data_IF_482720545476
#
_entry.id   IF_482720545476
#
_cell.length_a   1.000
_cell.length_b   1.000
_cell.length_c   1.000
_cell.angle_alpha   90.00
_cell.angle_beta   90.00
_cell.angle_gamma   90.00
#
_symmetry.space_group_name_H-M   'P 1'
#
loop_
_entity.id
_entity.type
_entity.pdbx_description
1 polymer ?
#
# COMPACT_ATOMS: atom_id res chain seq x y z
N UNK A 1 -23.07 -24.08 -42.20
CA UNK A 1 -23.47 -25.11 -41.68
C UNK A 1 -23.02 -24.41 -40.38
N UNK A 2 -21.70 -24.03 -40.15
CA UNK A 2 -20.99 -22.84 -39.21
C UNK A 2 -21.73 -22.01 -37.97
N UNK A 3 -22.51 -21.33 -38.98
CA UNK A 3 -23.30 -20.35 -37.88
C UNK A 3 -24.29 -21.11 -37.22
N UNK A 4 -24.96 -22.05 -37.69
CA UNK A 4 -26.08 -22.98 -37.05
C UNK A 4 -25.61 -23.26 -35.89
N UNK A 5 -24.42 -23.84 -35.59
CA UNK A 5 -24.14 -24.57 -34.49
C UNK A 5 -23.20 -23.88 -33.19
N UNK A 6 -22.80 -21.99 -34.11
CA UNK A 6 -22.88 -21.55 -32.82
C UNK A 6 -24.04 -20.61 -32.48
N UNK A 7 -25.12 -20.36 -33.09
CA UNK A 7 -26.40 -19.93 -32.71
C UNK A 7 -26.47 -21.04 -31.75
N UNK A 8 -26.89 -22.19 -31.73
CA UNK A 8 -27.65 -23.28 -31.12
C UNK A 8 -26.65 -23.64 -29.57
N UNK A 9 -25.06 -23.38 -29.72
CA UNK A 9 -24.36 -23.11 -28.73
C UNK A 9 -24.82 -21.88 -28.06
N UNK A 10 -25.00 -20.61 -28.56
CA UNK A 10 -24.81 -19.88 -27.69
C UNK A 10 -26.29 -19.56 -27.06
N UNK A 11 -27.13 -19.94 -27.88
CA UNK A 11 -28.59 -20.07 -26.94
C UNK A 11 -28.85 -21.40 -25.92
N UNK A 12 -28.02 -21.85 -25.95
CA UNK A 12 -27.33 -22.72 -24.88
C UNK A 12 -26.77 -22.05 -23.80
N UNK A 13 -25.98 -21.36 -23.66
CA UNK A 13 -25.39 -20.59 -23.12
C UNK A 13 -26.29 -19.37 -22.00
N UNK A 14 -26.96 -18.52 -22.93
CA UNK A 14 -27.93 -17.65 -22.84
C UNK A 14 -29.17 -18.38 -22.17
N UNK A 15 -29.44 -19.43 -22.15
CA UNK A 15 -30.76 -19.80 -21.35
C UNK A 15 -30.23 -20.94 -20.17
N UNK A 16 -28.74 -20.53 -19.90
CA UNK A 16 -28.13 -20.98 -18.82
C UNK A 16 -27.08 -20.09 -17.59
N UNK A 17 -27.21 -18.85 -18.05
CA UNK A 17 -26.80 -18.00 -17.68
C UNK A 17 -26.79 -17.57 -16.29
N UNK A 18 -28.05 -18.30 -15.40
CA UNK A 18 -28.43 -17.87 -13.98
C UNK A 18 -27.46 -18.54 -13.43
N UNK A 19 -27.21 -20.15 -13.82
CA UNK A 19 -25.89 -21.09 -13.84
C UNK A 19 -25.01 -20.19 -13.15
N UNK A 20 -24.32 -19.54 -14.00
CA UNK A 20 -23.36 -18.48 -13.86
C UNK A 20 -23.23 -17.87 -12.45
N UNK A 21 -24.42 -17.06 -12.82
CA UNK A 21 -24.61 -15.78 -11.46
C UNK A 21 -24.85 -16.18 -10.01
N UNK A 22 -25.62 -17.62 -9.94
CA UNK A 22 -25.77 -18.39 -9.11
C UNK A 22 -24.61 -18.60 -8.24
N UNK A 23 -23.22 -18.98 -9.02
CA UNK A 23 -22.06 -19.25 -8.49
C UNK A 23 -21.75 -18.00 -8.38
N UNK A 24 -21.17 -17.25 -9.14
CA UNK A 24 -20.93 -15.60 -8.48
C UNK A 24 -21.04 -15.05 -7.19
N UNK A 25 -22.85 -15.17 -7.15
CA UNK A 25 -22.89 -14.69 -6.11
C UNK A 25 -22.07 -15.28 -4.97
N UNK A 26 -22.29 -17.03 -4.79
CA UNK A 26 -21.72 -17.43 -3.87
C UNK A 26 -20.54 -17.23 -3.76
N UNK A 27 -19.71 -16.97 -4.26
CA UNK A 27 -18.56 -16.50 -4.27
C UNK A 27 -17.97 -15.33 -4.11
N UNK A 28 -19.15 -14.21 -4.57
CA UNK A 28 -18.82 -13.05 -4.56
C UNK A 28 -19.01 -12.79 -2.35
N UNK A 29 -20.11 -13.30 -2.34
CA UNK A 29 -20.55 -13.34 -0.61
C UNK A 29 -19.04 -13.94 0.26
N UNK A 30 -18.73 -15.26 -0.29
CA UNK A 30 -17.17 -15.89 0.36
C UNK A 30 -16.24 -15.23 0.03
N UNK A 31 -15.42 -14.25 -0.49
CA UNK A 31 -14.36 -13.77 -1.41
C UNK A 31 -14.53 -12.59 -0.83
N UNK A 32 -15.96 -11.27 -1.21
CA UNK A 32 -15.34 -9.74 -1.17
C UNK A 32 -15.43 -9.47 -2.51
N UNK A 33 -14.76 -10.44 -3.58
CA UNK A 33 -14.72 -10.14 -4.60
C UNK A 33 -16.04 -9.05 -5.58
N UNK A 34 -15.78 -8.84 -6.58
CA UNK A 34 -17.04 -8.26 -7.17
C UNK A 34 -17.80 -8.85 -7.74
N UNK A 35 -19.28 -8.76 -8.20
CA UNK A 35 -19.77 -9.78 -8.15
C UNK A 35 -20.11 -10.30 -9.83
N UNK A 36 -20.24 -8.94 -10.82
CA UNK A 36 -19.96 -8.98 -12.13
C UNK A 36 -19.05 -9.91 -13.06
N UNK A 37 -17.44 -9.30 -12.13
CA UNK A 37 -16.55 -9.64 -12.20
C UNK A 37 -16.32 -11.35 -12.60
N UNK A 38 -17.10 -12.26 -11.29
CA UNK A 38 -17.07 -13.37 -11.22
C UNK A 38 -17.90 -14.17 -12.05
N UNK A 39 -18.89 -12.74 -12.44
CA UNK A 39 -19.91 -13.89 -13.27
C UNK A 39 -19.66 -13.76 -15.25
N UNK A 40 -18.75 -13.06 -15.23
CA UNK A 40 -17.52 -12.50 -16.51
C UNK A 40 -17.08 -14.15 -16.63
N UNK A 41 -16.50 -14.53 -15.70
CA UNK A 41 -15.29 -15.80 -15.17
C UNK A 41 -15.95 -16.86 -15.60
N UNK A 42 -17.17 -16.93 -14.58
CA UNK A 42 -18.48 -18.08 -14.75
C UNK A 42 -19.26 -17.99 -16.28
N UNK A 43 -19.29 -17.49 -16.83
CA UNK A 43 -19.97 -17.26 -18.24
C UNK A 43 -18.84 -17.73 -19.03
N UNK A 44 -17.45 -17.66 -18.61
CA UNK A 44 -16.31 -18.16 -19.93
C UNK A 44 -16.32 -19.38 -19.51
N UNK A 45 -16.31 -19.91 -18.18
CA UNK A 45 -16.70 -21.50 -18.07
C UNK A 45 -18.21 -21.94 -18.42
N UNK A 46 -19.00 -21.81 -18.90
CA UNK A 46 -20.17 -21.85 -18.84
C UNK A 46 -20.08 -21.97 -20.45
N UNK A 47 -19.54 -21.43 -21.44
CA UNK A 47 -18.69 -21.36 -22.77
C UNK A 47 -17.71 -22.32 -22.90
N UNK A 48 -17.36 -22.39 -22.36
CA UNK A 48 -16.27 -23.72 -22.31
C UNK A 48 -17.00 -25.02 -21.90
N UNK A 49 -17.68 -25.22 -20.99
CA UNK A 49 -18.69 -26.89 -20.90
C UNK A 49 -19.41 -26.63 -22.07
N UNK A 50 -20.53 -26.06 -22.65
CA UNK A 50 -21.38 -25.73 -23.88
C UNK A 50 -20.51 -26.16 -25.41
N UNK A 51 -18.78 -26.14 -24.99
CA UNK A 51 -17.61 -26.63 -26.23
C UNK A 51 -17.81 -27.85 -26.34
N UNK A 52 -17.52 -28.23 -25.39
CA UNK A 52 -16.77 -29.61 -24.76
C UNK A 52 -18.26 -30.86 -24.49
N UNK A 53 -19.66 -30.34 -24.38
CA UNK A 53 -20.95 -31.17 -23.78
C UNK A 53 -21.44 -31.71 -24.96
N UNK A 54 -21.54 -33.51 -24.85
CA UNK A 54 -22.05 -34.11 -25.57
C UNK A 54 -23.57 -34.60 -25.25
N UNK A 55 -24.37 -34.37 -26.28
CA UNK A 55 -26.02 -34.92 -26.09
C UNK A 55 -26.12 -36.14 -26.07
N UNK A 56 -25.19 -37.22 -26.24
CA UNK A 56 -24.74 -38.16 -26.08
C UNK A 56 -24.73 -39.49 -24.48
N UNK A 57 -24.27 -37.91 -23.80
CA UNK A 57 -24.48 -38.21 -22.07
C UNK A 57 -25.07 -38.13 -21.29
N UNK A 58 -25.66 -39.51 -20.74
CA UNK A 58 -26.81 -39.47 -20.01
C UNK A 58 -27.41 -38.04 -19.11
N UNK A 59 -26.33 -37.48 -19.32
CA UNK A 59 -26.14 -35.88 -18.02
C UNK A 59 -26.76 -34.53 -18.45
N UNK A 60 -28.04 -33.80 -17.97
CA UNK A 60 -28.04 -33.20 -18.17
C UNK A 60 -27.51 -31.80 -18.28
N UNK A 61 -27.28 -31.15 -19.41
CA UNK A 61 -26.27 -29.81 -19.58
C UNK A 61 -25.90 -29.34 -18.45
N UNK A 62 -27.41 -28.52 -17.18
CA UNK A 62 -27.00 -27.98 -16.22
C UNK A 62 -25.70 -28.70 -15.07
N UNK A 63 -26.37 -29.80 -15.36
CA UNK A 63 -25.95 -30.96 -14.22
C UNK A 63 -23.76 -31.13 -14.67
N UNK A 64 -23.94 -31.13 -15.77
CA UNK A 64 -22.37 -31.11 -16.69
C UNK A 64 -22.01 -29.58 -16.33
N UNK A 65 -22.36 -28.70 -16.52
CA UNK A 65 -21.45 -27.24 -16.64
C UNK A 65 -21.08 -26.68 -15.64
N UNK A 66 -22.04 -27.78 -14.28
CA UNK A 66 -21.83 -26.55 -12.92
C UNK A 66 -20.47 -26.57 -12.63
N UNK A 67 -19.89 -27.86 -12.17
CA UNK A 67 -18.38 -28.08 -12.00
C UNK A 67 -17.83 -27.19 -13.28
N UNK A 68 -17.98 -27.07 -14.32
CA UNK A 68 -17.07 -26.52 -15.11
C UNK A 68 -17.05 -24.95 -14.94
N UNK A 69 -18.23 -24.88 -14.79
CA UNK A 69 -18.60 -22.61 -14.00
C UNK A 69 -17.74 -22.35 -12.77
N UNK A 70 -17.73 -23.75 -11.65
CA UNK A 70 -16.97 -23.17 -10.60
C UNK A 70 -16.01 -23.35 -10.72
N UNK A 71 -15.39 -24.30 -11.32
CA UNK A 71 -13.81 -24.71 -11.62
C UNK A 71 -13.04 -23.32 -12.44
N UNK A 72 -14.00 -22.73 -13.16
CA UNK A 72 -13.32 -21.35 -13.83
C UNK A 72 -13.38 -19.94 -12.77
N UNK A 73 -14.26 -19.81 -12.11
CA UNK A 73 -14.11 -18.95 -11.15
C UNK A 73 -13.46 -19.56 -9.66
N UNK A 74 -12.71 -20.78 -9.51
CA UNK A 74 -11.49 -21.09 -8.49
C UNK A 74 -10.34 -20.69 -9.01
N UNK A 75 -10.34 -20.83 -10.58
CA UNK A 75 -8.90 -20.86 -11.15
C UNK A 75 -8.86 -19.03 -11.24
N UNK A 76 -9.44 -18.43 -11.25
CA UNK A 76 -9.76 -17.11 -11.35
C UNK A 76 -9.48 -16.54 -9.82
N UNK A 77 -10.07 -17.51 -8.94
CA UNK A 77 -9.67 -16.71 -7.51
C UNK A 77 -8.30 -16.89 -7.25
N UNK A 78 -7.72 -18.40 -7.28
CA UNK A 78 -5.88 -18.63 -7.07
C UNK A 78 -5.41 -17.99 -7.83
N UNK A 79 -5.44 -17.60 -9.57
CA UNK A 79 -4.66 -16.89 -10.19
C UNK A 79 -4.49 -15.48 -10.17
N UNK A 80 -5.68 -15.32 -10.19
CA UNK A 80 -6.02 -13.44 -10.63
C UNK A 80 -6.84 -12.69 -9.51
N UNK A 81 -7.45 -13.12 -8.63
CA UNK A 81 -7.97 -12.69 -7.39
C UNK A 81 -6.99 -11.64 -6.57
N UNK A 82 -5.27 -12.51 -5.99
CA UNK A 82 -4.68 -11.42 -5.22
C UNK A 82 -3.78 -10.03 -6.17
N UNK A 83 -3.78 -9.26 -5.11
CA UNK A 83 -3.23 -7.81 -5.61
C UNK A 83 -2.04 -8.10 -5.93
N UNK A 84 -1.16 -9.09 -4.64
CA UNK A 84 0.47 -9.17 -5.08
C UNK A 84 0.40 -10.93 -5.34
N UNK A 85 1.19 -11.24 -6.30
CA UNK A 85 1.23 -12.90 -7.06
C UNK A 85 2.27 -13.13 -5.83
N UNK A 86 1.83 -13.88 -4.82
CA UNK A 86 2.97 -15.07 -3.83
C UNK A 86 3.33 -16.55 -4.41
N UNK A 87 4.50 -16.15 -4.44
CA UNK A 87 5.31 -17.71 -4.85
C UNK A 87 4.29 -19.17 -4.46
N UNK A 88 4.10 -20.02 -4.80
CA UNK A 88 3.34 -21.11 -4.91
C UNK A 88 3.47 -22.25 -3.28
N UNK A 89 4.58 -21.66 -2.84
CA UNK A 89 5.27 -22.64 -2.09
C UNK A 89 5.00 -21.82 -0.56
N UNK A 90 5.24 -20.73 -0.85
CA UNK A 90 4.59 -19.65 0.37
C UNK A 90 2.77 -19.74 0.12
N UNK A 91 2.05 -20.19 -0.76
CA UNK A 91 0.59 -20.01 -0.23
C UNK A 91 0.40 -21.76 0.42
N UNK A 92 1.47 -22.76 -0.39
CA UNK A 92 0.59 -23.89 0.55
C UNK A 92 1.55 -24.10 1.55
N UNK A 93 2.18 -23.21 2.14
CA UNK A 93 2.61 -23.33 3.40
C UNK A 93 1.59 -22.52 4.48
N UNK A 94 1.16 -21.37 4.18
CA UNK A 94 0.07 -19.99 4.44
C UNK A 94 -1.17 -21.54 4.65
N UNK A 95 -1.92 -21.84 3.48
CA UNK A 95 -3.22 -23.28 3.72
C UNK A 95 -2.65 -23.98 5.11
N UNK A 96 -1.49 -24.40 4.84
CA UNK A 96 -1.13 -25.35 6.00
C UNK A 96 -1.17 -25.25 7.20
N UNK A 97 -0.60 -23.61 7.87
CA UNK A 97 -0.39 -23.46 8.93
C UNK A 97 -2.05 -22.70 9.61
N UNK A 98 -2.61 -22.39 7.92
CA UNK A 98 -3.61 -21.84 8.50
C UNK A 98 -4.81 -23.13 8.87
N UNK A 99 -4.75 -24.46 8.86
CA UNK A 99 -5.70 -25.70 9.10
C UNK A 99 -5.30 -25.95 10.56
N UNK A 100 -3.71 -25.63 10.91
CA UNK A 100 -3.94 -25.84 12.07
C UNK A 100 -4.53 -24.79 13.41
N UNK A 101 -4.94 -25.96 14.11
CA UNK A 101 -5.79 -24.67 15.31
C UNK A 101 -4.96 -23.72 15.95
N UNK A 102 -3.73 -24.18 15.37
CA UNK A 102 -2.28 -23.47 16.14
C UNK A 102 -2.05 -21.88 15.90
N UNK A 103 -2.10 -20.98 16.45
CA UNK A 103 -1.37 -19.81 16.18
C UNK A 103 0.15 -19.73 15.72
N UNK A 104 0.44 -19.25 14.63
CA UNK A 104 1.89 -19.18 13.63
C UNK A 104 2.74 -18.69 15.03
N UNK A 105 3.97 -20.03 15.66
CA UNK A 105 4.41 -19.90 16.62
C UNK A 105 5.81 -19.16 16.63
N UNK A 106 6.19 -19.44 14.72
CA UNK A 106 7.89 -19.16 14.21
C UNK A 106 8.20 -17.97 13.79
N UNK A 107 8.84 -16.70 13.71
CA UNK A 107 8.52 -15.59 13.29
C UNK A 107 8.63 -15.58 11.75
N UNK A 108 8.65 -16.82 11.31
CA UNK A 108 8.63 -17.09 9.51
C UNK A 108 6.87 -17.05 9.51
N UNK A 109 6.65 -18.48 10.24
CA UNK A 109 5.51 -18.39 9.83
C UNK A 109 4.28 -17.58 10.22
N UNK A 110 4.61 -16.18 10.79
CA UNK A 110 3.99 -15.18 11.02
C UNK A 110 3.85 -14.50 10.21
N UNK A 111 5.09 -14.21 9.13
CA UNK A 111 5.37 -13.63 8.45
C UNK A 111 4.49 -14.34 7.15
N UNK A 112 4.69 -15.33 6.70
CA UNK A 112 3.88 -15.96 5.89
C UNK A 112 2.20 -15.62 5.84
N UNK A 113 1.76 -15.96 6.78
CA UNK A 113 0.40 -15.74 7.13
C UNK A 113 -0.01 -14.32 6.94
N UNK A 114 0.45 -13.74 7.46
CA UNK A 114 0.55 -11.54 7.37
C UNK A 114 0.99 -11.77 6.15
N UNK A 115 1.84 -12.13 5.03
CA UNK A 115 2.06 -12.09 3.45
C UNK A 115 0.27 -12.86 3.10
N UNK A 116 0.28 -13.83 3.37
CA UNK A 116 -0.76 -14.48 2.36
C UNK A 116 -1.94 -13.79 2.85
N UNK A 117 -2.60 -13.15 4.02
CA UNK A 117 -3.70 -12.55 4.20
C UNK A 117 -3.47 -11.34 3.96
N UNK A 118 -2.43 -10.16 3.33
CA UNK A 118 -2.00 -9.17 3.14
C UNK A 118 -2.52 -9.19 1.68
N UNK A 119 -2.58 -9.99 0.65
CA UNK A 119 -2.07 -10.14 -0.77
C UNK A 119 -3.73 -10.28 -1.44
N UNK A 120 -4.55 -9.75 -0.87
CA UNK A 120 -6.31 -9.22 -1.29
C UNK A 120 -6.28 -7.97 -0.41
N UNK A 121 -5.68 -7.19 0.28
CA UNK A 121 -6.19 -6.23 1.01
C UNK A 121 -5.20 -5.22 1.08
N UNK A 122 -5.68 -4.08 0.77
CA UNK A 122 -4.78 -2.72 0.10
C UNK A 122 -4.87 -2.23 1.80
N UNK A 123 -3.58 -2.43 2.16
CA UNK A 123 -2.86 -1.36 3.63
C UNK A 123 -2.39 0.17 3.13
N UNK A 124 -2.74 0.93 3.80
CA UNK A 124 -2.39 2.69 3.91
C UNK A 124 -0.73 2.68 4.06
N UNK A 125 -0.34 2.60 3.04
CA UNK A 125 1.45 3.32 3.24
C UNK A 125 1.49 4.36 4.49
N UNK A 126 2.28 3.68 5.47
CA UNK A 126 2.63 4.64 6.53
C UNK A 126 2.97 5.98 6.06
N UNK A 127 2.83 7.07 6.64
CA UNK A 127 3.18 8.34 6.01
C UNK A 127 4.81 9.09 6.24
N UNK A 128 5.63 8.00 7.02
CA UNK A 128 6.80 7.77 7.00
C UNK A 128 7.54 7.42 6.11
N UNK A 129 6.61 6.14 5.34
CA UNK A 129 7.56 5.57 4.18
C UNK A 129 7.02 5.89 2.68
N UNK A 130 6.15 6.72 2.70
CA UNK A 130 5.85 7.88 1.99
C UNK A 130 7.21 8.23 1.39
N UNK A 131 7.97 8.31 0.14
CA UNK A 131 9.06 9.51 -0.66
C UNK A 131 8.09 10.59 -0.52
N UNK A 132 9.93 11.64 -0.08
CA UNK A 132 9.23 12.74 -0.86
C UNK A 132 8.94 13.04 -1.82
N UNK A 133 7.65 12.98 -1.99
CA UNK A 133 7.36 13.89 -2.99
C UNK A 133 8.30 15.71 -3.44
N UNK A 134 9.47 15.03 -4.11
CA UNK A 134 9.98 16.11 -4.42
C UNK A 134 10.24 17.02 -5.21
N UNK A 135 8.68 17.30 -5.48
CA UNK A 135 8.44 19.05 -6.38
C UNK A 135 9.38 19.83 -6.39
N UNK A 136 9.82 20.27 -7.72
CA UNK A 136 10.89 21.20 -7.58
C UNK A 136 10.47 22.63 -7.30
N UNK A 137 9.25 22.51 -6.68
CA UNK A 137 9.04 23.75 -6.24
C UNK A 137 9.26 23.46 -4.66
N UNK A 138 8.82 22.18 -4.10
CA UNK A 138 9.29 22.57 -2.40
C UNK A 138 11.33 22.70 -2.58
N UNK A 139 11.94 22.27 -3.25
CA UNK A 139 13.26 22.90 -3.69
C UNK A 139 13.28 24.33 -3.33
N UNK A 140 12.51 25.13 -4.23
CA UNK A 140 13.20 26.44 -4.31
C UNK A 140 12.13 26.87 -2.96
N UNK A 141 11.03 26.47 -2.31
CA UNK A 141 10.75 27.16 -1.29
C UNK A 141 12.20 26.74 0.13
N UNK A 142 12.41 25.71 0.18
CA UNK A 142 13.51 24.86 0.87
C UNK A 142 15.05 26.37 0.83
N UNK A 143 15.18 26.08 -0.46
CA UNK A 143 16.22 27.23 -0.69
C UNK A 143 16.44 28.71 -0.41
N UNK A 144 14.94 28.80 -0.33
CA UNK A 144 14.57 30.43 -0.22
C UNK A 144 14.72 30.66 1.81
N UNK A 145 13.44 29.44 2.47
CA UNK A 145 13.94 29.34 3.64
C UNK A 145 15.57 29.41 4.23
N UNK A 146 16.15 28.37 3.35
CA UNK A 146 17.30 28.40 4.34
C UNK A 146 17.94 29.73 3.96
N UNK A 147 18.07 30.39 2.75
CA UNK A 147 18.80 32.39 3.02
C UNK A 147 18.54 32.86 3.61
N UNK A 148 16.86 33.16 4.21
CA UNK A 148 16.43 33.68 5.12
C UNK A 148 16.91 33.37 6.82
N UNK A 149 16.74 32.19 7.26
CA UNK A 149 17.87 31.79 7.93
C UNK A 149 19.05 31.77 8.38
N UNK A 150 20.07 31.91 7.14
CA UNK A 150 21.26 32.34 7.03
C UNK A 150 21.02 33.98 7.27
N UNK A 151 20.55 34.39 6.67
CA UNK A 151 20.41 36.41 7.00
C UNK A 151 20.32 36.25 8.18
N UNK A 152 19.31 35.40 9.07
CA UNK A 152 18.70 35.94 10.07
C UNK A 152 20.09 35.14 10.92
N UNK A 153 20.71 34.71 11.01
CA UNK A 153 21.86 34.34 11.58
C UNK A 153 23.27 35.12 11.58
N UNK A 154 23.37 35.41 10.42
CA UNK A 154 24.53 36.66 10.01
C UNK A 154 24.27 37.90 10.51
N UNK A 155 23.30 38.19 10.85
CA UNK A 155 22.71 39.19 11.89
C UNK A 155 22.09 39.45 13.71
N UNK A 156 23.16 38.01 13.65
CA UNK A 156 22.99 37.67 15.49
C UNK A 156 23.75 38.90 15.91
N UNK A 157 24.13 39.32 16.89
CA UNK A 157 25.42 39.82 17.91
C UNK A 157 26.27 38.51 18.03
N UNK A 158 27.64 38.68 18.06
CA UNK A 158 28.67 37.94 17.34
C UNK A 158 28.48 37.02 18.42
N UNK A 159 28.45 37.30 19.90
CA UNK A 159 28.24 35.99 21.24
C UNK A 159 26.93 35.17 20.87
N UNK A 160 26.22 35.97 20.58
CA UNK A 160 25.15 34.98 20.03
C UNK A 160 25.28 33.60 18.83
N UNK A 161 25.83 34.56 17.83
CA UNK A 161 25.69 33.78 16.65
C UNK A 161 27.10 32.75 16.67
N UNK A 162 28.17 32.94 17.10
CA UNK A 162 28.77 31.95 17.80
C UNK A 162 28.42 30.61 18.49
N UNK A 163 27.68 31.12 19.74
CA UNK A 163 27.06 30.37 20.39
C UNK A 163 26.05 29.43 20.13
N UNK A 164 24.73 30.12 18.79
CA UNK A 164 24.44 29.18 17.99
C UNK A 164 24.57 28.38 17.28
N UNK A 165 25.95 28.45 16.48
CA UNK A 165 26.88 27.92 15.74
C UNK A 165 27.38 26.39 16.33
N UNK A 166 28.09 26.89 16.94
CA UNK A 166 28.49 26.15 18.08
C UNK A 166 28.15 25.02 18.48
N UNK A 167 26.77 25.13 19.13
CA UNK A 167 25.39 24.21 19.58
C UNK A 167 25.16 23.72 18.82
N UNK A 168 24.31 24.61 18.03
CA UNK A 168 23.38 24.18 17.25
C UNK A 168 23.68 23.30 15.74
N UNK A 169 24.43 23.67 15.02
CA UNK A 169 25.18 23.40 13.87
C UNK A 169 26.05 22.81 14.13
N UNK A 170 26.93 23.02 15.14
CA UNK A 170 28.26 21.99 15.11
C UNK A 170 28.11 20.85 16.53
N UNK A 171 26.90 21.20 16.84
CA UNK A 171 26.80 19.87 17.72
C UNK A 171 27.35 19.89 18.93
N UNK A 172 28.24 21.15 19.78
CA UNK A 172 28.96 21.27 20.71
C UNK A 172 28.29 21.06 22.09
N UNK A 173 28.63 20.20 23.12
CA UNK A 173 28.16 20.45 24.75
C UNK A 173 28.26 22.12 24.88
N UNK A 174 27.33 22.81 25.54
CA UNK A 174 27.35 23.33 26.35
C UNK A 174 28.65 23.86 27.21
N UNK A 175 28.86 23.23 27.87
CA UNK A 175 30.03 23.40 28.96
C UNK A 175 31.72 23.20 28.04
N UNK A 176 31.45 22.55 26.71
CA UNK A 176 32.51 22.17 26.06
C UNK A 176 32.46 24.00 25.19
N UNK A 177 31.65 24.17 24.58
CA UNK A 177 31.62 25.87 24.24
C UNK A 177 31.62 26.94 25.32
N UNK A 178 31.69 26.73 26.75
CA UNK A 178 31.51 27.34 27.90
C UNK A 178 33.19 27.82 28.02
N UNK A 179 33.72 26.57 28.22
CA UNK A 179 35.43 26.44 28.53
C UNK A 179 36.11 26.92 27.38
N UNK A 180 35.77 26.61 26.02
CA UNK A 180 36.63 27.55 25.44
C UNK A 180 36.61 28.59 24.75
N UNK A 181 35.61 29.65 25.61
CA UNK A 181 35.14 31.49 25.87
C UNK A 181 35.18 31.50 27.11
N UNK A 182 35.71 30.97 28.13
CA UNK A 182 35.99 31.48 29.58
C UNK A 182 34.82 31.66 30.08
N UNK A 183 33.46 31.13 29.67
CA UNK A 183 32.37 31.76 30.29
C UNK A 183 31.80 30.31 30.91
N UNK A 184 30.73 30.59 31.94
CA UNK A 184 29.73 29.37 32.11
C UNK A 184 28.97 28.54 31.14
N UNK A 185 28.82 27.20 31.45
CA UNK A 185 27.78 26.99 30.61
C UNK A 185 26.29 27.44 30.37
N UNK A 186 26.05 28.20 31.51
CA UNK A 186 24.51 28.77 31.64
C UNK A 186 24.71 30.11 30.95
N UNK A 187 25.84 30.63 30.90
CA UNK A 187 26.00 31.57 29.65
C UNK A 187 25.74 31.42 28.60
N UNK A 188 26.19 30.50 27.78
CA UNK A 188 26.14 30.22 26.47
C UNK A 188 24.89 29.73 26.36
N UNK A 189 24.00 28.70 27.03
CA UNK A 189 22.72 28.67 26.97
C UNK A 189 21.74 30.02 26.59
N UNK A 190 22.02 30.65 27.76
CA UNK A 190 21.16 32.16 27.43
C UNK A 190 21.55 32.55 26.33
N UNK A 191 23.09 33.02 25.88
CA UNK A 191 23.49 33.06 24.49
C UNK A 191 22.41 32.54 23.35
N UNK A 192 22.68 30.99 22.90
CA UNK A 192 22.11 30.27 22.21
C UNK A 192 20.25 30.64 22.48
N UNK A 193 19.67 30.78 23.56
CA UNK A 193 18.20 30.48 23.97
C UNK A 193 17.88 32.10 22.61
N UNK A 194 18.57 33.18 23.65
CA UNK A 194 18.45 34.92 23.09
C UNK A 194 18.74 35.05 21.48
N UNK A 195 19.67 34.03 20.84
CA UNK A 195 20.19 33.76 19.11
C UNK A 195 19.08 33.38 18.62
N UNK A 196 18.34 32.06 19.32
CA UNK A 196 17.10 31.28 18.66
C UNK A 196 16.00 32.02 18.39
N UNK A 197 15.87 32.97 19.53
CA UNK A 197 14.68 34.00 19.84
C UNK A 197 14.89 34.94 18.52
N UNK A 198 16.01 35.58 18.44
CA UNK A 198 16.00 36.76 17.21
C UNK A 198 15.98 35.90 16.10
N UNK A 199 16.35 34.92 16.24
CA UNK A 199 16.01 34.05 14.36
C UNK A 199 15.17 33.90 14.66
N UNK A 200 13.77 33.33 15.24
CA UNK A 200 12.51 33.16 15.23
C UNK A 200 11.64 34.67 15.29
N UNK A 201 12.37 35.49 15.81
CA UNK A 201 11.71 36.72 15.94
C UNK A 201 11.50 37.22 13.96
N UNK A 202 12.72 37.52 13.60
CA UNK A 202 13.35 38.29 12.02
C UNK A 202 12.64 36.94 10.77
N UNK A 203 12.24 35.84 11.36
CA UNK A 203 11.86 34.81 10.22
C UNK A 203 10.50 35.02 10.52
N UNK A 204 9.64 35.76 11.33
CA UNK A 204 7.83 36.10 11.74
C UNK A 204 7.34 37.11 11.22
N UNK A 205 8.70 38.56 11.07
CA UNK A 205 8.56 39.84 10.66
C UNK A 205 8.24 40.16 9.51
N UNK A 206 8.92 39.01 8.86
CA UNK A 206 8.62 39.16 7.02
C UNK A 206 7.09 38.10 6.31
N UNK A 207 6.61 38.25 7.17
CA UNK A 207 5.22 37.21 6.60
C UNK A 207 4.34 38.76 6.17
N UNK A 208 3.90 39.06 5.22
CA UNK A 208 3.13 39.79 4.54
C UNK A 208 1.49 39.64 5.25
N UNK A 209 1.36 40.90 6.27
CA UNK A 209 -0.27 40.07 6.77
C UNK A 209 -0.91 40.14 5.71
N UNK A 210 -1.45 39.13 5.47
CA UNK A 210 -2.92 39.09 4.69
C UNK A 210 -3.96 39.59 5.07
#
# INVERSE_FOLDING_TARGET
MHNTFLKQRNRQVEHHLDLARSQAIKFSLSTGLDRDDLFQVGVLGLVKASRSYREDTQVPFPVFARPHVRGAILHYLRDSAALVRLPRRIEEEAHRIGRSSEDPVTAREQWIQRAYRSKTRWHQLPDHLQAPFDSQLSKLEDSERLERVRAALMDLPELERCAVRAVVMEGQSLRTVGSNHGVSAMTIQRRVKRGLQRISQALRGDQPSD
#
